data_IF_089205876955
#
_entry.id   IF_089205876955
#
_cell.length_a   1.000
_cell.length_b   1.000
_cell.length_c   1.000
_cell.angle_alpha   90.00
_cell.angle_beta   90.00
_cell.angle_gamma   90.00
#
_symmetry.space_group_name_H-M   'P 1'
#
loop_
_entity.id
_entity.type
_entity.pdbx_description
1 polymer ?
#
# COMPACT_ATOMS: atom_id res chain seq x y z
N UNK A 1 15.07 14.25 -10.02
CA UNK A 1 14.03 13.77 -9.60
C UNK A 1 13.07 13.03 -10.87
N UNK A 2 13.36 12.32 -11.75
CA UNK A 2 12.42 11.85 -12.48
C UNK A 2 12.42 9.96 -12.24
N UNK A 3 11.32 9.62 -12.13
CA UNK A 3 10.79 8.39 -12.07
C UNK A 3 9.81 7.89 -13.27
N UNK A 4 10.63 7.55 -14.23
CA UNK A 4 9.68 7.12 -15.50
C UNK A 4 10.22 6.13 -15.67
N UNK A 5 9.98 4.36 -15.30
CA UNK A 5 10.13 3.52 -16.04
C UNK A 5 8.96 2.47 -15.99
N UNK A 6 8.45 2.16 -17.23
CA UNK A 6 6.81 2.01 -17.67
C UNK A 6 6.93 0.54 -18.10
N UNK A 7 7.84 -0.28 -17.00
CA UNK A 7 8.03 -1.50 -16.84
C UNK A 7 8.20 -2.44 -15.55
N UNK A 8 7.62 -1.79 -14.81
CA UNK A 8 7.19 -2.33 -13.12
C UNK A 8 6.20 -2.67 -12.84
N UNK A 9 4.90 -2.30 -13.49
CA UNK A 9 3.72 -1.87 -12.79
C UNK A 9 2.95 -3.57 -13.37
N UNK A 10 3.71 -4.34 -13.49
CA UNK A 10 3.24 -5.69 -13.89
C UNK A 10 3.64 -7.03 -12.96
N UNK A 11 4.97 -6.43 -12.13
CA UNK A 11 4.98 -7.28 -10.97
C UNK A 11 4.21 -7.41 -9.53
N UNK A 12 2.98 -6.65 -9.78
CA UNK A 12 1.86 -6.77 -8.37
C UNK A 12 0.71 -6.57 -8.62
N UNK A 13 0.61 -7.06 -10.25
CA UNK A 13 -1.18 -7.09 -10.37
C UNK A 13 -1.13 -8.87 -10.36
N UNK A 14 -1.40 -9.27 -9.19
CA UNK A 14 -2.20 -10.61 -9.07
C UNK A 14 -3.64 -10.44 -8.16
N UNK A 15 -4.68 -10.55 -8.35
CA UNK A 15 -5.62 -10.66 -7.76
C UNK A 15 -6.00 -12.28 -7.87
N UNK A 16 -5.49 -12.67 -6.58
CA UNK A 16 -6.14 -13.63 -6.52
C UNK A 16 -7.08 -13.68 -5.11
N UNK A 17 -8.69 -14.35 -5.46
CA UNK A 17 -9.64 -13.60 -5.21
C UNK A 17 -9.90 -14.71 -3.64
N UNK A 18 -10.11 -13.96 -2.85
CA UNK A 18 -10.33 -14.31 -1.30
C UNK A 18 -11.29 -13.38 -1.37
N UNK A 19 -12.85 -13.46 -0.39
CA UNK A 19 -13.90 -12.71 -0.03
C UNK A 19 -13.67 -11.81 1.04
N UNK A 20 -13.79 -10.58 1.08
CA UNK A 20 -13.82 -9.57 2.12
C UNK A 20 -15.59 -9.46 2.97
N UNK A 21 -15.64 -10.57 3.95
CA UNK A 21 -16.82 -10.36 4.78
C UNK A 21 -17.01 -8.64 5.57
N UNK A 22 -17.62 -8.00 5.54
CA UNK A 22 -18.20 -6.97 6.07
C UNK A 22 -17.28 -6.71 7.62
N UNK A 23 -16.67 -5.22 7.98
CA UNK A 23 -17.25 -4.41 8.77
C UNK A 23 -16.03 -3.12 9.02
N UNK A 24 -16.48 -2.28 8.56
CA UNK A 24 -16.71 -0.80 8.71
C UNK A 24 -17.76 0.25 8.32
N UNK A 25 -18.76 -0.11 8.75
CA UNK A 25 -20.33 0.70 8.20
C UNK A 25 -19.58 2.41 8.43
N UNK A 26 -20.14 3.32 7.66
CA UNK A 26 -20.70 4.98 7.25
C UNK A 26 -20.42 5.58 6.54
N UNK A 27 -21.30 5.43 5.28
CA UNK A 27 -20.91 6.20 3.83
C UNK A 27 -21.61 5.55 3.20
N UNK A 28 -22.60 5.10 2.68
CA UNK A 28 -23.04 4.46 0.85
C UNK A 28 -23.50 6.16 0.57
N UNK A 29 -22.55 6.38 -0.68
CA UNK A 29 -24.01 7.10 -1.52
C UNK A 29 -24.80 6.04 -2.09
N UNK A 30 -26.13 6.25 -1.88
CA UNK A 30 -26.82 5.57 -2.97
C UNK A 30 -26.64 5.83 -4.50
N UNK A 31 -26.44 4.52 -4.71
CA UNK A 31 -26.21 4.27 -6.36
C UNK A 31 -27.54 3.75 -6.57
N UNK A 32 -28.66 4.88 -6.92
CA UNK A 32 -29.82 4.74 -7.39
C UNK A 32 -29.92 4.16 -8.92
N UNK A 33 -30.57 3.25 -9.38
CA UNK A 33 -30.26 2.34 -10.46
C UNK A 33 -30.51 3.44 -11.44
N UNK A 34 -29.65 3.62 -12.63
CA UNK A 34 -29.76 3.47 -14.07
C UNK A 34 -28.81 2.75 -14.31
N UNK A 35 -29.66 2.36 -15.15
CA UNK A 35 -28.98 1.40 -16.65
C UNK A 35 -28.03 2.57 -17.87
N UNK A 36 -26.94 2.81 -17.28
CA UNK A 36 -26.26 3.86 -18.43
C UNK A 36 -25.32 2.74 -19.48
N UNK A 37 -25.87 2.90 -20.38
CA UNK A 37 -24.42 2.62 -21.26
C UNK A 37 -23.14 3.16 -21.30
N UNK A 38 -22.32 2.56 -20.67
CA UNK A 38 -20.51 3.20 -20.09
C UNK A 38 -20.36 3.84 -21.61
N UNK A 39 -20.35 5.21 -22.46
CA UNK A 39 -19.22 5.63 -22.80
C UNK A 39 -18.07 5.59 -22.93
N UNK A 40 -17.16 5.38 -23.97
CA UNK A 40 -15.41 4.92 -24.37
C UNK A 40 -14.97 6.12 -23.10
N UNK A 41 -15.20 7.32 -23.04
CA UNK A 41 -15.03 8.20 -22.40
C UNK A 41 -15.22 8.10 -20.70
N UNK A 42 -15.94 7.52 -20.23
CA UNK A 42 -16.44 7.17 -18.85
C UNK A 42 -15.59 6.02 -18.55
N UNK A 43 -15.08 4.99 -19.85
CA UNK A 43 -14.12 3.86 -19.28
C UNK A 43 -12.73 4.98 -19.18
N UNK A 44 -12.41 5.56 -19.34
CA UNK A 44 -11.31 5.96 -19.33
C UNK A 44 -11.15 6.76 -18.38
N UNK A 45 -12.13 7.74 -17.83
CA UNK A 45 -11.91 8.40 -16.14
C UNK A 45 -11.61 7.40 -15.45
N UNK A 46 -12.63 5.76 -15.49
CA UNK A 46 -12.98 4.79 -14.47
C UNK A 46 -11.73 4.55 -14.08
N UNK A 47 -10.94 4.25 -15.04
CA UNK A 47 -9.47 3.61 -15.54
C UNK A 47 -8.40 4.14 -14.83
N UNK A 48 -8.54 5.63 -15.23
CA UNK A 48 -7.73 6.95 -13.69
C UNK A 48 -7.96 6.42 -12.32
N UNK A 49 -9.52 6.71 -12.41
CA UNK A 49 -9.58 6.87 -10.65
C UNK A 49 -9.30 5.05 -9.97
N UNK A 50 -9.48 3.99 -10.84
CA UNK A 50 -9.06 2.87 -10.42
C UNK A 50 -7.46 2.89 -9.87
N UNK A 51 -6.65 3.12 -10.80
CA UNK A 51 -5.40 2.76 -10.86
C UNK A 51 -4.72 4.30 -9.45
N UNK A 52 -5.45 5.35 -8.87
CA UNK A 52 -5.01 6.20 -8.15
C UNK A 52 -5.49 5.38 -6.80
N UNK A 53 -7.16 4.69 -7.28
CA UNK A 53 -7.44 4.20 -5.61
C UNK A 53 -6.67 2.65 -5.32
N UNK A 54 -5.93 2.21 -6.21
CA UNK A 54 -4.81 1.03 -6.17
C UNK A 54 -3.83 1.83 -5.57
N UNK A 55 -2.86 2.54 -5.82
CA UNK A 55 -2.09 2.80 -5.48
C UNK A 55 -1.64 3.21 -4.10
N UNK A 56 -3.32 3.97 -3.63
CA UNK A 56 -3.04 4.07 -2.23
C UNK A 56 -3.51 3.18 -1.32
N UNK A 57 -4.55 1.90 -2.04
CA UNK A 57 -4.82 0.65 -1.12
C UNK A 57 -3.42 0.22 -1.04
N UNK A 58 -2.54 0.27 -1.82
CA UNK A 58 -1.61 -0.24 -1.34
C UNK A 58 -0.62 0.36 -0.55
N UNK A 59 -0.56 1.74 -0.49
CA UNK A 59 0.00 2.77 0.77
C UNK A 59 -0.22 2.09 1.81
N UNK A 60 -1.91 1.76 1.51
CA UNK A 60 -2.74 1.75 3.39
C UNK A 60 -1.87 0.17 3.99
N UNK A 61 -1.90 -0.97 3.14
CA UNK A 61 -1.35 -1.90 3.43
C UNK A 61 0.29 -1.55 3.69
N UNK A 62 1.22 -1.15 3.08
CA UNK A 62 2.63 -0.63 3.42
C UNK A 62 2.84 -0.18 5.03
N UNK A 63 1.76 0.90 5.08
CA UNK A 63 1.47 1.59 6.47
C UNK A 63 0.97 0.63 7.58
N UNK A 64 -0.37 -0.46 7.66
CA UNK A 64 -0.77 -1.25 8.44
C UNK A 64 1.06 -2.39 8.69
N UNK A 65 1.36 -2.82 7.58
CA UNK A 65 2.23 -4.01 7.97
C UNK A 65 3.41 -3.09 9.46
N UNK A 66 3.69 -1.99 8.35
CA UNK A 66 4.70 -1.14 9.69
C UNK A 66 3.97 -0.91 11.31
N UNK A 67 2.74 -0.56 11.07
CA UNK A 67 1.94 -0.50 12.43
C UNK A 67 2.13 -1.75 12.64
N UNK A 68 1.71 -2.78 12.37
CA UNK A 68 1.57 -4.10 13.12
C UNK A 68 3.18 -4.03 13.54
N UNK A 69 4.23 -4.38 12.82
CA UNK A 69 5.67 -4.85 13.08
C UNK A 69 5.72 -3.74 14.26
N UNK A 70 5.99 -2.02 14.43
CA UNK A 70 6.36 -1.39 15.21
C UNK A 70 5.46 -1.77 16.11
N UNK A 71 4.18 -2.07 16.39
CA UNK A 71 3.49 -2.68 17.57
C UNK A 71 3.80 -3.64 18.48
N UNK A 72 4.33 -4.65 17.70
CA UNK A 72 4.62 -5.74 18.28
C UNK A 72 6.50 -5.79 18.79
N UNK A 73 7.21 -4.58 18.02
CA UNK A 73 8.08 -4.25 18.86
C UNK A 73 8.64 -3.24 20.09
N UNK A 74 7.23 -2.74 19.70
CA UNK A 74 8.05 -1.07 20.58
C UNK A 74 7.05 -1.25 22.18
N UNK A 75 6.20 -1.63 21.68
CA UNK A 75 4.53 -1.80 22.74
C UNK A 75 4.63 -3.09 24.05
N UNK A 76 5.16 -2.41 24.79
CA UNK A 76 4.67 -3.33 25.94
C UNK A 76 3.23 -2.88 26.79
N UNK A 77 3.16 -2.88 27.65
CA UNK A 77 1.50 -2.09 28.26
C UNK A 77 1.13 -0.63 28.32
N UNK A 78 0.16 -0.81 27.29
CA UNK A 78 -0.72 0.37 27.04
C UNK A 78 -0.93 0.98 27.63
N UNK A 79 -0.84 2.34 27.84
CA UNK A 79 -0.87 3.38 28.71
C UNK A 79 -1.48 4.61 27.90
N UNK A 80 -2.07 5.51 29.01
CA UNK A 80 -2.62 6.60 28.60
C UNK A 80 -1.87 7.41 27.60
N UNK A 81 -0.93 7.48 27.77
CA UNK A 81 -0.03 8.45 26.91
C UNK A 81 1.38 7.12 26.24
N UNK A 82 1.64 7.49 25.65
CA UNK A 82 3.46 7.00 25.07
C UNK A 82 4.65 7.73 26.09
N UNK A 83 4.94 6.37 26.57
CA UNK A 83 6.50 6.95 27.30
C UNK A 83 7.20 7.40 26.37
N UNK A 84 8.00 8.49 26.94
CA UNK A 84 9.47 8.93 26.15
C UNK A 84 10.35 7.71 25.46
N UNK A 85 10.22 6.27 26.11
CA UNK A 85 11.14 5.52 25.53
C UNK A 85 10.30 4.76 24.16
N UNK A 86 8.79 4.56 24.58
CA UNK A 86 7.97 4.18 23.66
C UNK A 86 7.84 4.84 22.02
N UNK A 87 7.56 6.44 22.40
CA UNK A 87 7.94 7.24 21.39
C UNK A 87 9.21 7.24 20.52
N UNK A 88 10.12 7.46 21.19
CA UNK A 88 11.57 6.97 19.98
C UNK A 88 11.66 5.68 19.87
N UNK A 89 11.46 4.51 20.25
CA UNK A 89 11.32 3.37 20.03
C UNK A 89 10.37 2.88 18.23
N UNK A 90 9.35 3.84 17.97
CA UNK A 90 8.46 4.12 17.90
C UNK A 90 9.05 5.06 16.06
N UNK A 91 9.28 6.28 16.45
CA UNK A 91 10.25 6.93 15.68
C UNK A 91 11.38 5.69 14.90
N UNK A 92 12.30 5.16 15.47
CA UNK A 92 12.98 4.63 14.94
C UNK A 92 12.71 3.40 13.92
N UNK A 93 11.67 2.64 14.79
CA UNK A 93 11.47 1.97 13.83
C UNK A 93 10.66 2.13 12.78
N UNK A 94 9.75 3.08 12.32
CA UNK A 94 9.32 3.06 11.45
C UNK A 94 10.10 3.55 10.08
N UNK A 95 11.56 4.86 10.68
CA UNK A 95 12.52 5.09 10.11
C UNK A 95 13.33 3.52 9.39
N UNK A 96 13.55 2.29 10.28
CA UNK A 96 14.37 1.51 9.61
C UNK A 96 13.33 0.32 8.66
N UNK A 97 11.75 0.73 8.74
CA UNK A 97 11.25 -0.56 8.46
C UNK A 97 11.04 0.68 6.84
N UNK A 98 11.17 1.67 6.44
CA UNK A 98 10.88 2.69 5.16
C UNK A 98 12.35 2.43 4.87
N UNK A 99 13.77 2.42 5.48
CA UNK A 99 15.00 1.85 4.48
C UNK A 99 15.27 0.53 4.43
N UNK A 100 14.88 -0.43 5.76
CA UNK A 100 15.55 -1.58 4.85
C UNK A 100 14.11 -2.22 3.74
N UNK A 101 13.23 -1.61 4.17
CA UNK A 101 12.12 -1.96 2.30
C UNK A 101 12.83 -1.51 1.15
N UNK A 102 12.97 -0.36 1.35
CA UNK A 102 13.51 0.40 0.07
C UNK A 102 15.13 -0.20 -0.41
N UNK A 103 16.22 -0.95 0.66
CA UNK A 103 17.58 -1.40 0.44
C UNK A 103 17.13 -3.30 -0.56
N UNK A 104 16.21 -3.77 -0.02
CA UNK A 104 15.62 -5.11 0.04
C UNK A 104 15.32 -4.62 -1.74
N UNK A 105 14.58 -3.87 -1.92
CA UNK A 105 13.87 -3.74 -3.70
C UNK A 105 14.83 -3.09 -4.17
N UNK A 106 15.78 -2.60 -4.08
CA UNK A 106 17.04 -2.06 -4.70
C UNK A 106 18.07 -3.16 -4.91
N UNK A 107 18.01 -4.23 -4.37
CA UNK A 107 18.74 -5.41 -4.05
C UNK A 107 18.54 -6.12 -5.02
N UNK A 108 16.83 -6.30 -5.01
CA UNK A 108 16.35 -6.69 -5.87
C UNK A 108 15.86 -6.95 -7.52
N UNK A 109 15.71 -5.26 -7.51
CA UNK A 109 16.24 -4.62 -8.70
C UNK A 109 17.37 -4.94 -9.46
N UNK A 110 18.00 -5.09 -8.71
CA UNK A 110 19.75 -4.90 -9.30
C UNK A 110 19.97 -6.21 -9.63
N UNK A 111 19.64 -7.32 -8.83
CA UNK A 111 19.53 -9.09 -8.97
C UNK A 111 19.23 -9.70 -10.74
N UNK A 112 17.85 -8.64 -10.75
CA UNK A 112 17.23 -9.56 -11.59
C UNK A 112 17.68 -8.89 -12.78
N UNK A 113 18.04 -7.49 -12.97
CA UNK A 113 18.91 -7.05 -14.19
C UNK A 113 20.21 -7.48 -14.40
N UNK A 114 20.66 -7.95 -13.69
CA UNK A 114 21.89 -8.90 -13.97
C UNK A 114 21.53 -10.24 -14.43
N UNK A 115 20.39 -11.23 -14.07
CA UNK A 115 19.99 -11.96 -14.81
C UNK A 115 19.51 -11.69 -15.93
N UNK A 116 19.16 -11.09 -16.25
CA UNK A 116 18.23 -10.37 -17.86
C UNK A 116 19.40 -10.35 -18.75
N UNK A 117 20.66 -10.10 -18.33
CA UNK A 117 21.74 -9.77 -19.09
C UNK A 117 22.30 -10.79 -18.98
N UNK A 118 22.30 -11.91 -18.93
CA UNK A 118 23.35 -13.17 -19.02
C UNK A 118 22.29 -14.22 -20.10
#
# INVERSE_FOLDING_TARGET
MNFDTPASSSLFSSPGAGGMDSAFGSGTPALGGAGGSMTAQDSAELQEFLAMEQEKARMRLQIQAMTDLCWDKCMGQPSSKLESKTEACMDNCAQRFVDVSLLITQRFATMLQRQANM
#
